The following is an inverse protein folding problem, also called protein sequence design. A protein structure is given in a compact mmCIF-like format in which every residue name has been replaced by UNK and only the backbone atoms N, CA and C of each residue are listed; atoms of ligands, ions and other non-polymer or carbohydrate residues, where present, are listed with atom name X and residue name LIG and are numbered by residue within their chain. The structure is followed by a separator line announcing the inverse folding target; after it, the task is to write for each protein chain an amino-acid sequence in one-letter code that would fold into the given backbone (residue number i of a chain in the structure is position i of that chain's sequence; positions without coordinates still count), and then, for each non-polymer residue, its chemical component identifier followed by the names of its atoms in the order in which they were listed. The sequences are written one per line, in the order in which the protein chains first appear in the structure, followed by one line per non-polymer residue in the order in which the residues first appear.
data_IF_917062183764
#
_entry.id   IF_917062183764
#
_cell.length_a   1.000
_cell.length_b   1.000
_cell.length_c   1.000
_cell.angle_alpha   90.00
_cell.angle_beta   90.00
_cell.angle_gamma   90.00
#
_symmetry.space_group_name_H-M   'P 1'
#
loop_
_entity.id
_entity.type
_entity.pdbx_description
1 polymer ?
#
# COMPACT_ATOMS: atom_id res chain seq x y z
N UNK A 1 -18.08 7.24 -26.09
CA UNK A 1 -17.44 7.44 -24.68
C UNK A 1 -17.85 6.26 -23.90
N UNK A 2 -17.10 5.43 -23.72
CA UNK A 2 -17.65 4.87 -22.66
C UNK A 2 -17.42 5.23 -21.09
N UNK A 3 -18.54 5.50 -20.41
CA UNK A 3 -18.19 5.82 -19.62
C UNK A 3 -17.50 4.89 -18.34
N UNK A 4 -16.23 4.87 -18.13
CA UNK A 4 -15.22 3.99 -16.97
C UNK A 4 -16.08 3.84 -15.84
N UNK A 5 -16.79 3.05 -15.17
CA UNK A 5 -17.66 3.04 -14.13
C UNK A 5 -16.52 2.61 -12.83
N UNK A 6 -15.60 3.43 -12.17
CA UNK A 6 -15.23 2.53 -11.57
C UNK A 6 -15.72 1.98 -9.83
N UNK A 7 -15.71 0.78 -10.11
CA UNK A 7 -16.56 -0.28 -9.24
C UNK A 7 -16.05 0.09 -7.56
N UNK A 8 -16.71 -0.44 -6.90
CA UNK A 8 -16.24 -0.59 -5.14
C UNK A 8 -15.55 -1.39 -5.39
N UNK A 9 -15.68 -2.58 -6.12
CA UNK A 9 -14.43 -3.77 -6.09
C UNK A 9 -13.20 -3.27 -7.05
N UNK A 10 -13.32 -3.12 -7.94
CA UNK A 10 -11.98 -1.76 -8.61
C UNK A 10 -11.51 -1.47 -7.62
N UNK A 11 -12.02 -0.64 -7.01
CA UNK A 11 -10.99 0.58 -5.73
C UNK A 11 -10.16 -0.72 -4.86
N UNK A 12 -11.31 -1.95 -4.26
CA UNK A 12 -10.40 -2.57 -3.78
C UNK A 12 -9.06 -3.75 -4.13
N UNK A 13 -9.47 -3.56 -5.42
CA UNK A 13 -8.30 -4.50 -6.44
C UNK A 13 -6.86 -3.44 -6.42
N UNK A 14 -7.48 -2.13 -6.28
CA UNK A 14 -6.18 -1.26 -6.00
C UNK A 14 -5.67 -1.52 -4.67
N UNK A 15 -6.68 -1.63 -3.78
CA UNK A 15 -6.04 -1.81 -2.39
C UNK A 15 -4.72 -2.99 -2.20
N UNK A 16 -5.73 -4.27 -2.76
CA UNK A 16 -5.20 -5.36 -2.37
C UNK A 16 -3.52 -5.34 -3.05
N UNK A 17 -3.35 -5.04 -4.77
CA UNK A 17 -2.74 -4.66 -5.55
C UNK A 17 -1.35 -3.58 -4.44
N UNK A 18 -1.88 -2.32 -4.14
CA UNK A 18 -0.90 -1.47 -3.35
C UNK A 18 -0.33 -1.99 -2.24
N UNK A 19 -0.99 -3.22 -1.33
CA UNK A 19 -0.25 -4.41 -0.67
C UNK A 19 0.83 -4.86 -1.01
N UNK A 20 0.41 -5.41 -2.43
CA UNK A 20 1.66 -6.28 -2.87
C UNK A 20 3.13 -5.61 -3.18
N UNK A 21 2.53 -4.33 -3.65
CA UNK A 21 3.41 -3.59 -3.78
C UNK A 21 4.52 -3.01 -3.00
N UNK A 22 4.17 -3.31 -1.60
CA UNK A 22 5.14 -3.38 -0.21
C UNK A 22 6.19 -4.33 -0.47
N UNK A 23 6.40 -4.85 -1.23
CA UNK A 23 6.92 -6.40 -1.82
C UNK A 23 8.84 -6.24 -1.32
N UNK A 24 9.00 -7.15 -0.04
CA UNK A 24 10.57 -7.53 0.21
C UNK A 24 11.59 -7.58 -0.99
N UNK A 25 10.93 -8.06 -2.24
CA UNK A 25 11.51 -8.12 -3.46
C UNK A 25 11.93 -6.91 -4.34
N UNK A 26 11.62 -5.94 -3.52
CA UNK A 26 12.15 -4.11 -4.31
C UNK A 26 13.60 -4.11 -3.32
N UNK A 27 14.07 -5.09 -2.73
CA UNK A 27 15.19 -5.17 -1.97
C UNK A 27 16.35 -5.41 -3.01
N UNK A 28 15.88 -6.04 -3.83
CA UNK A 28 16.74 -7.01 -4.90
C UNK A 28 17.01 -6.04 -6.21
N UNK A 29 16.22 -4.85 -6.31
CA UNK A 29 15.84 -4.34 -7.58
C UNK A 29 17.17 -3.33 -7.95
N UNK A 30 17.56 -2.43 -8.98
CA UNK A 30 18.05 -1.45 -9.44
C UNK A 30 17.66 -0.07 -8.72
N UNK A 31 18.41 0.77 -8.40
CA UNK A 31 18.07 1.95 -7.71
C UNK A 31 16.93 2.87 -8.54
N UNK A 32 17.18 2.43 -9.66
CA UNK A 32 15.82 3.74 -11.05
C UNK A 32 14.91 2.63 -10.92
N UNK A 33 15.07 1.04 -10.58
CA UNK A 33 13.42 0.65 -10.44
C UNK A 33 12.76 0.72 -9.42
N UNK A 34 13.77 0.92 -8.02
CA UNK A 34 13.03 1.63 -6.86
C UNK A 34 12.48 2.65 -6.96
N UNK A 35 13.30 3.93 -7.53
CA UNK A 35 12.81 5.17 -7.94
C UNK A 35 11.47 4.87 -8.23
N UNK A 36 10.94 4.54 -9.59
CA UNK A 36 9.84 4.68 -10.17
C UNK A 36 9.12 3.89 -9.10
N UNK A 37 9.24 2.56 -9.06
CA UNK A 37 8.70 1.64 -8.23
C UNK A 37 7.77 2.51 -7.02
N UNK A 38 9.02 3.14 -5.98
CA UNK A 38 8.53 3.53 -4.72
C UNK A 38 8.08 5.03 -4.71
N UNK A 39 8.64 5.66 -5.35
CA UNK A 39 8.95 7.00 -5.40
C UNK A 39 7.68 7.75 -6.26
N UNK A 40 7.47 7.14 -7.32
CA UNK A 40 6.30 7.36 -7.71
C UNK A 40 4.96 6.82 -8.04
N UNK A 41 4.91 5.38 -8.36
CA UNK A 41 3.71 4.68 -8.19
C UNK A 41 2.93 4.27 -7.01
N UNK A 42 4.33 3.77 -5.85
CA UNK A 42 3.61 3.65 -4.56
C UNK A 42 2.79 4.31 -4.08
N UNK A 43 3.79 6.00 -3.66
CA UNK A 43 3.42 6.80 -3.24
C UNK A 43 2.01 6.86 -3.90
N UNK A 44 1.27 7.31 -5.28
CA UNK A 44 0.19 7.34 -5.84
C UNK A 44 -0.84 6.13 -4.90
N UNK A 45 -0.41 4.75 -4.92
CA UNK A 45 -1.06 4.14 -4.62
C UNK A 45 -2.04 4.07 -3.36
N UNK A 46 -0.44 4.05 -2.81
CA UNK A 46 -0.93 4.33 -1.02
C UNK A 46 -1.78 5.34 -0.61
N UNK A 47 -1.60 6.38 -1.02
CA UNK A 47 -2.67 7.25 -0.85
C UNK A 47 -3.63 7.68 -1.55
N UNK A 48 -3.68 6.58 -2.60
CA UNK A 48 -5.18 6.79 -3.18
C UNK A 48 -5.94 5.43 -2.64
N UNK A 49 -5.62 4.00 -2.44
CA UNK A 49 -6.25 2.75 -1.87
C UNK A 49 -6.18 2.69 -0.18
N UNK A 50 -5.36 3.43 0.36
CA UNK A 50 -5.31 3.47 2.11
C UNK A 50 -5.70 4.71 2.61
N UNK A 51 -6.80 5.41 2.04
CA UNK A 51 -7.25 6.90 2.48
C UNK A 51 -8.23 5.90 3.50
N UNK A 52 -8.87 7.32 4.40
CA UNK A 52 -9.99 6.96 5.11
C UNK A 52 -11.45 6.78 4.35
N UNK A 53 -11.30 7.40 3.26
CA UNK A 53 -13.08 7.35 2.54
C UNK A 53 -12.75 6.19 1.33
N UNK A 54 -11.67 5.35 1.58
CA UNK A 54 -11.79 3.80 1.02
C UNK A 54 -11.77 3.15 1.77
N UNK A 55 -11.30 3.28 2.94
CA UNK A 55 -11.48 2.04 3.77
C UNK A 55 -12.69 2.08 4.41
N UNK A 56 -13.04 3.07 4.57
CA UNK A 56 -14.55 3.60 5.02
C UNK A 56 -15.50 2.87 4.21
N UNK A 57 -15.04 2.27 2.76
CA UNK A 57 -15.82 1.59 1.96
C UNK A 57 -16.11 0.21 2.11
N UNK A 58 -14.50 0.18 1.85
CA UNK A 58 -14.14 -1.41 2.42
C UNK A 58 -14.79 -2.17 3.57
N UNK A 59 -14.83 -1.25 4.43
CA UNK A 59 -15.38 -1.43 5.74
C UNK A 59 -16.91 -1.90 5.65
N UNK A 60 -17.75 -1.07 4.75
CA UNK A 60 -19.53 -1.17 4.82
C UNK A 60 -19.90 -1.94 3.74
N UNK A 61 -19.20 -2.24 3.05
CA UNK A 61 -19.16 -3.50 2.33
C UNK A 61 -19.10 -4.68 2.79
N UNK A 62 -18.06 -4.88 4.37
CA UNK A 62 -17.81 -5.94 4.82
C UNK A 62 -16.14 -7.15 4.37
N UNK A 63 -15.48 -6.51 3.58
CA UNK A 63 -14.32 -6.79 2.96
C UNK A 63 -13.38 -6.77 3.52
N UNK A 64 -12.92 -6.16 4.39
CA UNK A 64 -12.06 -5.69 6.07
C UNK A 64 -13.09 -5.87 7.08
N UNK A 65 -12.74 -5.78 8.32
CA UNK A 65 -12.55 -5.31 9.43
C UNK A 65 -11.81 -4.05 10.45
N UNK A 66 -12.63 -4.08 10.93
CA UNK A 66 -11.74 -3.14 12.01
C UNK A 66 -10.43 -2.66 12.34
N UNK A 67 -9.72 -4.33 12.52
CA UNK A 67 -8.37 -4.65 12.92
C UNK A 67 -7.49 -4.62 11.92
N UNK A 68 -8.07 -4.84 10.48
CA UNK A 68 -7.76 -4.56 9.09
C UNK A 68 -7.72 -3.13 8.96
N UNK A 69 -8.55 -2.74 8.76
CA UNK A 69 -8.62 -0.79 8.54
C UNK A 69 -7.53 0.25 9.26
N UNK A 70 -7.59 -0.20 10.58
CA UNK A 70 -6.49 0.53 11.48
C UNK A 70 -5.21 0.29 11.41
N UNK A 71 -4.79 -1.13 11.06
CA UNK A 71 -3.50 -1.46 9.91
C UNK A 71 -3.36 -0.83 8.74
N UNK A 72 -4.03 -0.54 7.57
CA UNK A 72 -3.90 0.09 7.18
C UNK A 72 -3.88 1.66 7.46
N UNK A 73 -4.66 2.15 8.17
CA UNK A 73 -4.22 3.68 8.36
C UNK A 73 -2.91 3.65 9.25
N UNK A 74 -2.28 2.77 10.16
CA UNK A 74 -0.73 2.92 10.12
C UNK A 74 0.43 2.51 8.81
N UNK A 75 -0.10 1.96 8.33
CA UNK A 75 0.52 1.75 7.11
C UNK A 75 0.83 3.00 6.02
N UNK A 76 -0.16 3.47 5.62
CA UNK A 76 -0.54 4.92 5.46
C UNK A 76 0.40 6.42 6.13
N UNK A 77 0.20 5.96 7.25
CA UNK A 77 0.46 7.11 8.44
C UNK A 77 2.31 6.94 8.63
N UNK A 78 2.84 5.92 8.69
CA UNK A 78 4.08 5.16 8.67
C UNK A 78 4.59 5.87 7.29
N UNK A 79 4.01 5.20 6.13
CA UNK A 79 4.89 5.98 4.75
C UNK A 79 4.83 6.96 4.31
N UNK A 80 3.88 8.01 4.64
CA UNK A 80 3.56 9.23 5.06
C UNK A 80 5.02 10.34 5.62
N UNK A 81 5.44 9.38 7.12
CA UNK A 81 6.22 9.72 7.64
C UNK A 81 7.57 9.17 7.33
N UNK A 82 7.82 8.24 6.69
CA UNK A 82 9.01 8.48 5.72
C UNK A 82 9.39 9.44 5.06
N UNK A 83 8.71 9.92 4.21
CA UNK A 83 8.40 10.62 3.49
C UNK A 83 8.61 11.98 3.78
N UNK A 84 8.07 12.58 4.53
CA UNK A 84 7.85 13.76 5.44
C UNK A 84 8.59 14.28 6.75
N UNK A 85 9.21 13.09 7.27
CA UNK A 85 9.71 13.56 8.86
C UNK A 85 10.91 12.76 8.48
N UNK A 86 11.22 11.96 7.74
CA UNK A 86 12.31 10.87 8.25
C UNK A 86 12.77 11.52 6.07
N UNK A 87 13.20 12.75 5.31
CA UNK A 87 13.55 12.51 4.05
C UNK A 87 14.97 11.63 4.16
N UNK A 88 15.81 11.56 5.10
CA UNK A 88 17.20 10.84 5.13
C UNK A 88 16.73 9.29 4.76
N UNK A 89 15.63 9.03 4.59
CA UNK A 89 14.60 7.48 4.49
C UNK A 89 14.46 7.80 2.61
N UNK A 90 14.21 8.81 2.32
CA UNK A 90 13.34 8.39 1.13
C UNK A 90 14.25 8.45 0.15
N UNK A 91 15.01 7.30 0.04
CA UNK A 91 15.89 6.79 -1.04
C UNK A 91 16.10 5.55 -1.42
N UNK A 92 16.70 4.78 -2.55
CA UNK A 92 16.56 3.53 -2.96
C UNK A 92 17.44 2.82 -1.85
N UNK A 93 18.60 3.55 -1.28
CA UNK A 93 19.40 2.57 -0.24
C UNK A 93 18.47 2.36 1.05
N UNK A 94 17.96 3.29 1.19
CA UNK A 94 17.06 3.22 2.72
C UNK A 94 15.74 2.40 1.96
N UNK A 95 15.26 2.19 1.55
CA UNK A 95 14.06 1.27 0.96
C UNK A 95 15.02 0.24 1.24
N UNK A 96 16.39 -0.45 0.91
CA UNK A 96 16.89 -1.64 1.06
C UNK A 96 17.27 -1.91 2.08
N UNK A 97 17.87 -1.01 3.29
CA UNK A 97 18.40 -1.67 4.45
C UNK A 97 17.55 -1.11 5.63
N UNK A 98 16.82 -0.12 5.36
CA UNK A 98 16.56 0.68 6.79
C UNK A 98 15.40 -0.14 7.36
N UNK A 99 15.26 -0.01 8.43
CA UNK A 99 14.08 -0.64 9.57
C UNK A 99 12.78 -0.12 9.30
N UNK A 100 12.87 1.13 8.93
CA UNK A 100 11.42 1.70 8.91
C UNK A 100 11.26 1.29 7.66
N UNK A 101 11.30 0.98 6.63
CA UNK A 101 10.60 -0.01 5.08
C UNK A 101 10.48 -0.88 5.59
N UNK A 102 11.48 -1.67 6.31
CA UNK A 102 11.38 -3.18 6.55
C UNK A 102 9.66 -3.64 7.59
N UNK A 103 9.67 -2.42 8.38
CA UNK A 103 8.20 -2.55 9.19
C UNK A 103 6.97 -2.03 8.45
N UNK A 104 7.46 -1.12 7.39
CA UNK A 104 6.00 -1.02 6.41
C UNK A 104 6.04 -2.52 5.91
N UNK A 105 6.79 -2.65 5.03
CA UNK A 105 6.79 -3.77 4.05
C UNK A 105 6.55 -5.03 4.85
N UNK A 106 6.36 -5.54 6.36
CA UNK A 106 6.03 -6.42 7.78
C UNK A 106 4.74 -6.14 7.71
N UNK A 107 4.33 -4.66 7.96
CA UNK A 107 2.88 -4.54 8.06
C UNK A 107 1.87 -4.52 7.13
N UNK A 108 2.69 -4.46 5.90
CA UNK A 108 1.90 -4.72 4.91
C UNK A 108 1.53 -6.43 4.40
N UNK A 109 3.02 -7.21 4.57
CA UNK A 109 2.73 -8.55 4.88
C UNK A 109 1.74 -9.39 5.33
N UNK A 110 1.35 -8.96 6.86
CA UNK A 110 0.51 -8.81 8.09
C UNK A 110 -0.74 -9.15 7.62
N UNK A 111 -1.20 -7.59 7.21
CA UNK A 111 -2.03 -7.39 6.47
C UNK A 111 -3.11 -8.27 5.17
N UNK A 112 -1.77 -8.50 4.18
CA UNK A 112 -2.57 -9.13 2.97
C UNK A 112 -2.50 -10.61 3.79
N UNK A 113 -1.89 -11.66 4.93
CA UNK A 113 -2.49 -12.54 5.64
C UNK A 113 -3.61 -12.66 6.02
N UNK A 114 -4.25 -11.43 6.79
CA UNK A 114 -5.35 -11.37 7.30
C UNK A 114 -6.92 -11.20 6.23
N UNK A 115 -6.35 -10.67 4.98
CA UNK A 115 -7.62 -10.24 4.09
C UNK A 115 -7.90 -11.62 4.23
N UNK A 116 -9.45 -12.08 3.91
CA UNK A 116 -10.60 -12.87 3.70
C UNK A 116 -11.24 -12.89 2.57
N UNK A 117 -11.56 -11.64 2.00
CA UNK A 117 -12.16 -11.15 0.99
C UNK A 117 -10.96 -10.83 -0.26
N UNK A 118 -11.09 -12.08 -1.20
CA UNK A 118 -10.22 -11.72 -2.35
C UNK A 118 -11.44 -11.87 -3.78
N UNK A 119 -11.46 -10.41 -4.56
CA UNK A 119 -12.03 -11.00 -5.87
C UNK A 119 -11.12 -11.34 -6.96
N UNK A 120 -11.93 -11.65 -7.74
CA UNK A 120 -11.61 -12.08 -8.87
C UNK A 120 -10.37 -11.30 -9.80
N UNK A 121 -9.28 -11.32 -9.78
CA UNK A 121 -8.30 -10.67 -10.51
C UNK A 121 -7.54 -10.84 -11.84
N UNK A 122 -8.73 -11.11 -12.72
CA UNK A 122 -8.29 -10.79 -13.92
C UNK A 122 -7.87 -9.54 -14.69
#
# INVERSE_FOLDING_TARGET
MGKYTVTKEHIYIGYIRTLESFTRALVREDDIAVGTRIFEDLDIYVRTYLCDENLKIYLDEGWIDHEIAEKSRALLSGFCAVEKESPGLWNATSVKNAEEWRKLMDLSGEIRTELYYIPDME
#
